data_IF_838755118375
#
_entry.id   IF_838755118375
#
_cell.length_a   1.000
_cell.length_b   1.000
_cell.length_c   1.000
_cell.angle_alpha   90.00
_cell.angle_beta   90.00
_cell.angle_gamma   90.00
#
_symmetry.space_group_name_H-M   'P 1'
#
loop_
_entity.id
_entity.type
_entity.pdbx_description
1 polymer ?
#
# COMPACT_ATOMS: atom_id res chain seq x y z
N UNK A 1 0.62 22.20 18.46
CA UNK A 1 1.20 22.58 17.13
C UNK A 1 1.67 21.54 16.61
N UNK A 2 0.84 21.34 15.83
CA UNK A 2 0.98 20.28 14.88
C UNK A 2 2.18 20.43 13.75
N UNK A 3 3.54 19.85 13.68
CA UNK A 3 4.53 20.09 12.74
C UNK A 3 3.75 19.79 11.48
N UNK A 4 3.84 20.55 10.16
CA UNK A 4 3.35 20.26 8.84
C UNK A 4 4.93 19.46 7.63
N UNK A 5 4.12 17.86 8.49
CA UNK A 5 5.32 16.65 7.65
C UNK A 5 5.24 17.26 6.44
N UNK A 6 6.10 17.20 5.67
CA UNK A 6 5.90 17.52 4.36
C UNK A 6 5.75 15.75 4.10
N UNK A 7 4.02 15.77 3.16
CA UNK A 7 3.64 14.16 2.92
C UNK A 7 4.75 13.43 1.64
N UNK A 8 5.70 12.65 2.31
CA UNK A 8 6.88 12.40 1.50
C UNK A 8 5.90 11.20 0.03
N UNK A 9 6.21 11.50 -0.98
CA UNK A 9 5.46 11.03 -2.11
C UNK A 9 6.96 9.95 -3.07
N UNK A 10 6.61 8.85 -3.02
CA UNK A 10 7.30 7.92 -3.29
C UNK A 10 7.10 7.46 -4.75
N UNK A 11 7.97 7.63 -5.85
CA UNK A 11 7.19 7.14 -7.02
C UNK A 11 7.55 5.43 -7.09
N UNK A 12 6.54 5.05 -8.10
CA UNK A 12 6.10 3.44 -7.51
C UNK A 12 5.60 3.23 -8.97
N UNK A 13 5.30 1.75 -8.82
CA UNK A 13 4.44 1.14 -10.31
C UNK A 13 3.41 0.59 -9.49
N UNK A 14 2.33 0.30 -9.88
CA UNK A 14 0.74 -0.32 -9.07
C UNK A 14 0.79 -1.62 -10.47
N UNK A 15 0.65 -2.81 -9.86
CA UNK A 15 0.39 -4.06 -11.01
C UNK A 15 -0.73 -4.74 -10.39
N UNK A 16 -2.11 -4.25 -10.91
CA UNK A 16 -2.97 -5.25 -10.46
C UNK A 16 -3.37 -6.42 -11.16
N UNK A 17 -3.10 -6.35 -12.20
CA UNK A 17 -3.42 -7.68 -13.35
C UNK A 17 -1.35 -8.08 -13.41
N UNK A 18 -1.18 -9.27 -14.03
CA UNK A 18 0.10 -10.00 -14.38
C UNK A 18 0.25 -9.27 -15.52
N UNK A 19 1.70 -8.36 -15.74
CA UNK A 19 2.09 -7.83 -17.02
C UNK A 19 2.22 -6.93 -17.17
N UNK A 20 0.66 -5.88 -16.52
CA UNK A 20 0.43 -4.60 -16.19
C UNK A 20 1.50 -3.48 -15.47
N UNK A 21 2.02 -2.33 -15.86
CA UNK A 21 2.69 -1.91 -14.65
C UNK A 21 2.55 -0.44 -14.60
N UNK A 22 1.85 0.25 -14.17
CA UNK A 22 1.27 1.67 -14.08
C UNK A 22 1.88 2.59 -13.16
N UNK A 23 2.32 3.94 -13.43
CA UNK A 23 3.12 4.85 -13.24
C UNK A 23 2.27 5.26 -11.95
N UNK A 24 2.54 5.48 -10.54
CA UNK A 24 2.12 6.50 -9.85
C UNK A 24 2.80 7.09 -8.41
N UNK A 25 2.74 7.71 -7.99
CA UNK A 25 3.12 8.08 -6.41
C UNK A 25 2.32 7.51 -5.17
N UNK A 26 3.19 7.10 -4.34
CA UNK A 26 3.09 6.28 -3.32
C UNK A 26 2.79 7.49 -2.27
N UNK A 27 1.71 7.62 -1.62
CA UNK A 27 1.26 8.17 -0.10
C UNK A 27 1.74 7.20 0.97
N UNK A 28 1.25 6.10 1.10
CA UNK A 28 1.66 5.20 2.50
C UNK A 28 1.00 3.82 2.07
N UNK A 29 1.48 3.35 3.29
CA UNK A 29 0.75 2.33 3.93
C UNK A 29 0.07 2.02 4.95
N UNK A 30 -1.28 1.05 4.77
CA UNK A 30 -2.01 1.03 6.25
C UNK A 30 -2.48 -0.11 6.08
N UNK A 31 -3.70 -0.56 6.87
CA UNK A 31 -4.11 -1.68 6.95
C UNK A 31 -5.62 -1.72 6.67
N UNK A 32 -6.19 -1.96 5.91
CA UNK A 32 -7.52 -1.88 5.37
C UNK A 32 -8.38 -3.13 6.32
N UNK A 33 -9.35 -2.91 7.03
CA UNK A 33 -9.73 -3.82 7.72
C UNK A 33 -11.23 -3.64 8.01
N UNK A 34 -12.47 -4.44 7.85
CA UNK A 34 -13.86 -4.18 8.27
C UNK A 34 -14.30 -5.57 8.71
N UNK A 35 -15.55 -5.46 9.53
CA UNK A 35 -16.24 -6.36 10.29
C UNK A 35 -17.34 -6.75 8.70
N UNK A 36 -17.63 -7.92 8.50
CA UNK A 36 -18.88 -8.33 7.62
C UNK A 36 -19.92 -9.07 8.61
N UNK A 37 -21.20 -8.98 8.92
CA UNK A 37 -22.35 -9.89 9.52
C UNK A 37 -22.45 -11.07 8.61
N UNK A 38 -22.84 -11.87 9.36
CA UNK A 38 -23.43 -13.30 8.74
C UNK A 38 -24.85 -13.13 7.57
N UNK A 39 -24.27 -14.07 6.47
CA UNK A 39 -24.97 -13.93 5.65
C UNK A 39 -26.22 -14.45 5.81
N UNK A 40 -27.38 -13.92 5.25
CA UNK A 40 -28.71 -14.09 5.26
C UNK A 40 -29.36 -15.39 4.69
N UNK A 41 -28.41 -16.26 3.69
CA UNK A 41 -28.77 -17.37 2.89
C UNK A 41 -28.59 -18.51 4.09
N UNK A 42 -29.34 -19.78 3.97
CA UNK A 42 -29.11 -20.75 4.50
C UNK A 42 -28.03 -21.36 4.11
N UNK A 43 -27.28 -21.83 5.03
CA UNK A 43 -25.76 -22.30 4.60
C UNK A 43 -25.07 -21.32 3.95
N UNK A 44 -24.71 -20.19 4.50
CA UNK A 44 -23.68 -19.08 3.97
C UNK A 44 -22.86 -18.69 5.43
N UNK A 45 -22.10 -17.87 4.88
CA UNK A 45 -20.75 -17.38 5.48
C UNK A 45 -21.25 -17.17 6.69
N UNK A 46 -20.36 -16.73 8.09
CA UNK A 46 -20.25 -16.29 9.43
C UNK A 46 -19.99 -15.02 9.09
N UNK A 47 -20.40 -14.08 10.33
CA UNK A 47 -19.55 -12.73 10.17
C UNK A 47 -18.40 -13.18 10.95
N UNK A 48 -17.48 -12.34 10.15
CA UNK A 48 -16.20 -12.12 10.37
C UNK A 48 -15.67 -10.78 10.29
N UNK A 49 -14.54 -10.70 10.89
CA UNK A 49 -13.28 -10.13 10.55
C UNK A 49 -12.38 -10.12 9.00
N UNK A 50 -12.26 -9.12 8.24
CA UNK A 50 -11.57 -9.43 7.07
C UNK A 50 -10.38 -7.91 7.33
N UNK A 51 -9.27 -8.31 7.26
CA UNK A 51 -8.09 -7.56 7.49
C UNK A 51 -6.93 -7.74 6.22
N UNK A 52 -6.07 -7.13 5.55
CA UNK A 52 -5.39 -6.92 4.47
C UNK A 52 -4.27 -5.23 4.58
N UNK A 53 -3.34 -5.48 4.14
CA UNK A 53 -2.35 -4.82 3.62
C UNK A 53 -2.16 -3.92 2.58
N UNK A 54 -3.07 -2.44 2.88
CA UNK A 54 -3.01 -1.84 1.32
C UNK A 54 -2.21 -0.46 1.31
N UNK A 55 -1.91 -0.22 0.08
CA UNK A 55 -1.70 1.44 -0.08
C UNK A 55 -2.63 2.21 -0.56
N UNK A 56 -1.84 3.44 -0.55
CA UNK A 56 -2.84 4.55 -1.17
C UNK A 56 -1.62 5.59 -2.03
N UNK A 57 -2.22 5.19 -3.33
CA UNK A 57 -1.57 5.92 -4.60
C UNK A 57 -2.40 6.58 -4.97
N UNK A 58 -1.71 8.20 -6.06
CA UNK A 58 -1.86 8.84 -6.84
C UNK A 58 -1.27 8.85 -8.13
N UNK A 59 -2.03 8.41 -9.00
CA UNK A 59 -2.24 7.77 -10.35
C UNK A 59 -1.61 9.98 -11.01
N UNK A 60 -0.94 8.95 -12.73
CA UNK A 60 -0.61 10.68 -13.05
C UNK A 60 -2.01 11.36 -13.31
N UNK A 61 -3.45 10.77 -13.79
CA UNK A 61 -4.43 11.50 -13.86
C UNK A 61 -4.84 12.40 -13.22
N UNK A 62 -4.31 12.21 -11.58
CA UNK A 62 -4.79 12.77 -10.25
C UNK A 62 -5.34 12.09 -9.56
N UNK A 63 -6.04 10.84 -10.02
CA UNK A 63 -7.04 9.77 -9.03
C UNK A 63 -5.85 9.21 -7.94
N UNK A 64 -6.77 9.03 -6.92
CA UNK A 64 -6.33 8.30 -5.40
C UNK A 64 -6.94 7.41 -5.25
N UNK A 65 -6.16 6.16 -5.53
CA UNK A 65 -6.65 4.88 -5.23
C UNK A 65 -6.27 3.70 -3.91
N UNK A 66 -6.64 3.38 -3.31
CA UNK A 66 -6.79 2.15 -2.32
C UNK A 66 -6.17 0.85 -3.33
N UNK A 67 -5.05 0.56 -3.33
CA UNK A 67 -4.68 -1.32 -3.71
C UNK A 67 -4.30 -2.03 -2.86
N UNK A 68 -4.00 -3.04 -2.97
CA UNK A 68 -3.55 -4.11 -2.26
C UNK A 68 -1.95 -3.66 -1.94
N UNK A 69 -1.61 -3.96 -0.87
CA UNK A 69 0.15 -3.39 -1.09
C UNK A 69 0.77 -4.13 -1.47
N UNK A 70 0.48 -5.83 -2.04
CA UNK A 70 1.72 -6.35 -3.05
C UNK A 70 1.70 -6.28 -4.37
N UNK A 71 0.25 -4.70 -5.16
CA UNK A 71 0.21 -4.80 -6.03
C UNK A 71 1.42 -3.54 -6.12
N UNK A 72 2.20 -3.07 -4.92
CA UNK A 72 2.82 -1.64 -5.60
C UNK A 72 4.07 -2.32 -4.86
N UNK A 73 5.21 -1.68 -6.51
CA UNK A 73 6.59 -1.47 -6.21
C UNK A 73 7.01 -0.41 -6.32
N UNK A 74 8.04 0.01 -5.22
CA UNK A 74 8.65 1.33 -4.88
C UNK A 74 9.56 1.28 -5.98
N UNK A 75 9.81 2.88 -7.11
CA UNK A 75 10.67 2.81 -7.75
C UNK A 75 11.84 3.33 -7.26
N UNK A 76 13.04 2.76 -7.74
CA UNK A 76 14.34 2.85 -6.21
C UNK A 76 14.63 2.04 -5.32
N UNK A 77 13.33 1.18 -5.15
CA UNK A 77 13.81 0.74 -3.82
C UNK A 77 14.94 0.11 -3.87
N UNK A 78 15.65 -0.13 -4.50
CA UNK A 78 17.15 -1.27 -4.29
C UNK A 78 18.40 -0.23 -3.72
N UNK A 79 17.91 1.12 -4.13
CA UNK A 79 19.28 2.05 -3.61
C UNK A 79 18.87 2.52 -2.95
N UNK A 80 16.74 2.31 -1.89
CA UNK A 80 16.77 2.89 -0.68
C UNK A 80 17.00 1.93 -0.03
N UNK A 81 16.94 0.11 -0.13
CA UNK A 81 17.30 -0.81 0.38
C UNK A 81 19.06 -0.61 0.48
N UNK A 82 19.71 -0.46 -0.48
CA UNK A 82 21.24 -0.09 0.19
C UNK A 82 21.69 1.01 1.05
N UNK A 83 20.87 1.96 1.23
CA UNK A 83 20.75 3.02 1.82
C UNK A 83 20.86 2.83 3.80
N UNK A 84 20.16 1.57 3.54
CA UNK A 84 19.31 1.45 5.07
C UNK A 84 19.92 -0.36 5.21
N UNK A 85 20.33 -1.40 4.81
CA UNK A 85 20.84 -2.82 4.64
C UNK A 85 21.74 -2.44 5.64
N UNK A 86 22.63 -1.71 5.81
CA UNK A 86 23.91 -1.71 6.28
C UNK A 86 24.41 -0.59 7.02
N UNK A 87 23.69 0.22 7.54
CA UNK A 87 24.20 1.06 8.79
C UNK A 87 25.35 -0.08 9.53
N UNK A 88 26.34 -0.07 9.21
CA UNK A 88 26.95 -1.39 10.06
C UNK A 88 27.36 -1.01 11.11
N UNK A 89 27.43 -1.56 12.32
CA UNK A 89 27.79 -1.48 13.74
C UNK A 89 28.75 -1.06 13.67
N UNK A 90 29.73 0.57 13.39
CA UNK A 90 30.71 0.57 14.32
C UNK A 90 30.06 1.70 15.56
N UNK A 91 30.44 0.31 16.64
CA UNK A 91 31.22 0.31 17.71
C UNK A 91 31.19 -1.15 18.20
#
# INVERSE_FOLDING_TARGET
MWTNLPIELYPCYVSEMPGEKTRALLVGFFQEAWTHGDSTLLGGFKAGQIAFPAAVVMFESGDIRTVRADAVTVDGAADIFFQYAWLDSDE
#
